data_IF_042333158649
#
_entry.id   IF_042333158649
#
_cell.length_a   1.000
_cell.length_b   1.000
_cell.length_c   1.000
_cell.angle_alpha   90.00
_cell.angle_beta   90.00
_cell.angle_gamma   90.00
#
_symmetry.space_group_name_H-M   'P 1'
#
loop_
_entity.id
_entity.type
_entity.pdbx_description
1 polymer ?
#
# COMPACT_ATOMS: atom_id res chain seq x y z
N UNK A 1 -1.83 -4.36 41.74
CA UNK A 1 -2.69 -4.12 40.50
C UNK A 1 -2.28 -5.00 39.39
N UNK A 2 -3.10 -5.80 39.92
CA UNK A 2 -3.08 -7.38 38.05
C UNK A 2 -3.00 -6.55 36.77
N UNK A 3 -1.52 -6.56 36.07
CA UNK A 3 -1.46 -6.22 34.62
C UNK A 3 -2.53 -7.11 33.85
N UNK A 4 -3.64 -6.79 33.91
CA UNK A 4 -4.48 -7.43 32.42
C UNK A 4 -3.69 -7.50 31.44
N UNK A 5 -2.96 -7.55 30.88
CA UNK A 5 -2.16 -8.03 29.54
C UNK A 5 -3.40 -8.35 28.44
N UNK A 6 -4.64 -7.66 28.38
CA UNK A 6 -5.79 -8.45 27.23
C UNK A 6 -4.97 -7.82 25.94
N UNK A 7 -5.30 -8.83 25.31
CA UNK A 7 -4.08 -8.84 23.72
C UNK A 7 -4.79 -7.59 23.03
N UNK A 8 -6.14 -6.79 23.51
CA UNK A 8 -6.26 -5.58 23.07
C UNK A 8 -4.93 -4.96 22.39
N UNK A 9 -4.40 -4.49 22.95
CA UNK A 9 -3.04 -3.60 23.11
C UNK A 9 -2.22 -4.11 22.39
N UNK A 10 -1.71 -4.98 22.29
CA UNK A 10 -1.36 -5.93 21.09
C UNK A 10 -1.53 -5.50 19.59
N UNK A 11 -3.52 -6.30 19.29
CA UNK A 11 -3.69 -6.03 18.67
C UNK A 11 -3.87 -4.60 17.87
N UNK A 12 -3.93 -4.00 19.02
CA UNK A 12 -4.28 -2.30 18.67
C UNK A 12 -2.45 -1.44 18.01
N UNK A 13 -1.36 -2.29 18.88
CA UNK A 13 -0.22 -1.94 17.96
C UNK A 13 -0.14 -2.30 16.85
N UNK A 14 -0.09 -3.78 16.25
CA UNK A 14 -0.50 -3.81 15.44
C UNK A 14 -1.09 -3.24 14.27
N UNK A 15 -2.09 -3.36 14.46
CA UNK A 15 -3.00 -2.30 13.25
C UNK A 15 -2.88 -1.09 13.52
N UNK A 16 -1.81 -0.56 14.23
CA UNK A 16 -1.20 0.93 13.93
C UNK A 16 0.06 0.66 13.35
N UNK A 17 0.70 -0.27 13.01
CA UNK A 17 2.08 -0.81 12.78
C UNK A 17 1.61 -0.51 11.02
N UNK A 18 0.19 -1.60 10.82
CA UNK A 18 0.16 -1.94 9.07
C UNK A 18 -0.47 -0.69 8.48
N UNK A 19 -1.05 0.29 9.54
CA UNK A 19 -1.37 1.31 9.16
C UNK A 19 0.13 2.61 8.62
N UNK A 20 0.61 2.66 9.85
CA UNK A 20 1.99 3.32 9.33
C UNK A 20 2.75 2.49 8.30
N UNK A 21 2.89 1.63 8.04
CA UNK A 21 3.18 0.85 7.15
C UNK A 21 2.61 1.73 5.14
N UNK A 22 1.24 1.44 5.47
CA UNK A 22 0.58 1.99 4.57
C UNK A 22 1.22 3.20 3.70
N UNK A 23 0.98 4.08 5.01
CA UNK A 23 0.98 5.34 4.93
C UNK A 23 2.68 5.94 4.54
N UNK A 24 3.58 5.32 4.79
CA UNK A 24 4.99 5.03 4.51
C UNK A 24 5.25 4.77 3.37
N UNK A 25 4.66 3.56 3.34
CA UNK A 25 4.64 3.31 1.62
C UNK A 25 4.04 4.06 0.51
N UNK A 26 2.93 5.01 0.65
CA UNK A 26 2.47 5.50 -0.16
C UNK A 26 3.55 6.72 -0.05
N UNK A 27 3.93 7.62 0.70
CA UNK A 27 5.22 8.82 1.14
C UNK A 27 5.88 8.11 -0.06
N UNK A 28 6.84 6.96 -0.14
CA UNK A 28 7.79 6.18 -0.95
C UNK A 28 7.47 5.46 -2.08
N UNK A 29 6.25 5.48 -2.81
CA UNK A 29 5.89 4.94 -3.73
C UNK A 29 6.91 4.83 -4.98
N UNK A 30 7.13 5.70 -5.60
CA UNK A 30 7.65 6.25 -6.92
C UNK A 30 9.30 5.32 -6.53
N UNK A 31 9.70 5.36 -5.47
CA UNK A 31 11.05 4.65 -5.40
C UNK A 31 11.10 3.24 -4.64
N UNK A 32 10.16 3.06 -4.41
CA UNK A 32 9.78 1.71 -3.53
C UNK A 32 9.84 0.62 -4.33
N UNK A 33 11.17 -0.35 -4.06
CA UNK A 33 10.99 -1.65 -4.19
C UNK A 33 10.26 -2.57 -3.81
N UNK A 34 10.09 -3.00 -2.69
CA UNK A 34 9.59 -3.45 -1.64
C UNK A 34 9.10 -3.16 -0.51
N UNK A 35 7.83 -3.59 0.19
CA UNK A 35 8.01 -3.36 1.59
C UNK A 35 7.58 -4.60 2.51
N UNK A 36 8.19 -4.30 4.01
CA UNK A 36 8.12 -5.58 4.98
C UNK A 36 7.85 -5.40 6.09
N UNK A 37 6.80 -5.72 6.52
CA UNK A 37 6.16 -5.65 7.82
C UNK A 37 7.09 -7.03 8.88
N UNK A 38 6.98 -6.93 10.22
CA UNK A 38 7.49 -7.38 11.05
C UNK A 38 8.68 -8.41 10.30
N UNK A 39 10.21 -7.33 9.47
CA UNK A 39 11.31 -7.88 9.03
C UNK A 39 12.27 -8.03 10.12
N UNK A 40 13.50 -8.49 9.48
CA UNK A 40 15.14 -8.73 9.93
C UNK A 40 15.23 -7.53 10.48
N UNK A 41 15.43 -6.21 10.16
CA UNK A 41 15.87 -4.82 10.79
C UNK A 41 14.99 -4.51 11.73
N UNK A 42 14.03 -4.28 11.45
CA UNK A 42 12.89 -3.49 11.95
C UNK A 42 11.34 -3.96 11.93
N UNK A 43 10.72 -2.61 12.98
CA UNK A 43 8.75 -3.58 12.77
C UNK A 43 8.37 -3.21 11.07
N UNK A 44 8.64 -1.94 10.71
CA UNK A 44 8.45 -1.47 8.93
C UNK A 44 10.05 -1.51 8.31
N UNK A 45 9.85 -2.08 7.48
CA UNK A 45 10.92 -1.83 6.27
C UNK A 45 10.53 -1.52 4.74
N UNK A 46 11.00 -0.66 4.22
CA UNK A 46 10.81 0.20 2.94
C UNK A 46 12.21 -0.66 2.45
N UNK A 47 12.70 -1.24 1.09
CA UNK A 47 13.65 -1.46 0.45
C UNK A 47 13.25 -0.10 -0.91
N UNK A 48 14.34 0.33 -1.07
CA UNK A 48 14.24 1.37 -2.37
C UNK A 48 14.79 0.76 -3.89
N UNK A 49 14.43 1.05 -4.58
CA UNK A 49 15.42 0.91 -6.01
C UNK A 49 16.88 0.72 -6.25
N UNK A 50 17.30 1.67 -5.16
CA UNK A 50 18.74 2.20 -5.61
C UNK A 50 19.39 1.20 -3.93
N UNK A 51 18.66 0.36 -3.94
CA UNK A 51 18.69 -0.70 -2.52
C UNK A 51 19.14 0.00 -1.32
N UNK A 52 18.84 1.10 -0.89
CA UNK A 52 18.71 1.81 0.51
C UNK A 52 17.74 1.31 0.93
N UNK A 53 17.58 1.51 2.53
CA UNK A 53 16.39 1.47 3.20
C UNK A 53 15.77 2.50 3.80
N UNK A 54 14.50 2.41 4.02
CA UNK A 54 13.58 3.09 5.23
C UNK A 54 13.33 2.46 6.29
N UNK A 55 13.67 2.66 7.56
CA UNK A 55 13.66 1.67 9.08
C UNK A 55 12.26 2.47 9.45
N UNK A 56 11.68 1.65 9.76
CA UNK A 56 10.27 2.65 10.69
C UNK A 56 10.33 2.00 11.89
N UNK A 57 10.51 2.21 12.85
CA UNK A 57 10.27 1.71 14.35
C UNK A 57 7.97 2.33 14.85
N UNK A 58 7.34 1.39 14.96
CA UNK A 58 5.94 1.75 15.22
C UNK A 58 5.74 1.85 16.48
N UNK A 59 5.37 2.99 17.11
CA UNK A 59 5.40 3.09 18.65
C UNK A 59 3.45 3.32 19.04
N UNK A 60 2.53 2.88 19.04
CA UNK A 60 1.53 3.24 19.46
C UNK A 60 0.82 3.24 21.17
N UNK A 61 0.16 4.23 21.32
CA UNK A 61 -0.39 4.70 22.69
C UNK A 61 -2.32 4.51 22.89
N UNK A 62 -2.80 3.48 23.21
CA UNK A 62 -3.99 3.31 22.87
C UNK A 62 -4.48 4.48 23.51
N UNK A 63 -4.29 5.10 24.38
CA UNK A 63 -5.10 6.60 24.60
C UNK A 63 -3.83 7.79 24.24
N UNK A 64 -3.77 7.60 23.33
CA UNK A 64 -2.26 8.88 22.99
C UNK A 64 -3.35 9.97 22.74
N UNK A 65 -4.25 10.78 22.99
CA UNK A 65 -4.30 12.10 23.27
C UNK A 65 -4.09 12.68 24.66
N UNK A 66 -4.09 11.23 25.50
CA UNK A 66 -3.56 11.76 26.88
C UNK A 66 -2.90 11.32 27.99
N UNK A 67 -2.83 9.96 27.50
CA UNK A 67 -1.73 9.12 27.57
C UNK A 67 -0.17 9.51 27.59
N UNK A 68 0.86 9.88 28.07
CA UNK A 68 2.32 9.85 27.72
C UNK A 68 3.39 9.62 28.57
N UNK A 69 3.10 8.66 29.50
CA UNK A 69 3.64 8.24 30.72
C UNK A 69 4.91 7.08 30.18
N UNK A 70 4.89 6.70 29.19
CA UNK A 70 5.54 5.89 28.17
C UNK A 70 6.18 6.07 27.13
N UNK A 71 5.64 7.57 26.71
CA UNK A 71 6.54 8.11 25.20
C UNK A 71 7.90 8.07 25.29
N UNK A 72 8.56 8.50 26.49
CA UNK A 72 10.00 8.60 26.27
C UNK A 72 10.60 6.94 26.30
N UNK A 73 10.20 5.97 26.96
CA UNK A 73 10.39 5.01 27.40
C UNK A 73 10.55 4.30 25.93
N UNK A 74 9.16 4.41 25.48
CA UNK A 74 9.45 3.86 23.52
C UNK A 74 10.03 4.44 22.89
N UNK A 75 10.22 6.29 22.99
CA UNK A 75 11.68 6.65 22.39
C UNK A 75 12.90 6.06 22.39
N UNK A 76 13.40 5.61 23.68
CA UNK A 76 14.94 5.32 23.87
C UNK A 76 14.91 3.68 23.06
N UNK A 77 13.78 2.81 23.16
CA UNK A 77 13.40 1.83 22.89
C UNK A 77 13.68 1.94 21.09
N UNK A 78 12.93 2.63 20.64
CA UNK A 78 13.09 3.12 19.21
C UNK A 78 14.43 3.31 18.58
N UNK A 79 15.01 3.98 19.33
CA UNK A 79 16.49 4.65 18.85
C UNK A 79 17.14 3.40 19.40
N UNK A 80 17.57 2.75 20.35
CA UNK A 80 17.87 1.54 20.04
C UNK A 80 17.94 0.53 18.91
N UNK A 81 16.45 0.19 18.63
CA UNK A 81 16.10 -0.87 17.53
C UNK A 81 16.77 -0.07 16.00
N UNK A 82 16.00 1.09 16.05
CA UNK A 82 16.54 1.47 14.85
C UNK A 82 18.40 1.83 14.56
N UNK A 83 18.97 1.39 15.61
CA UNK A 83 20.51 2.01 16.08
C UNK A 83 20.86 0.59 15.28
N UNK A 84 20.59 -0.40 15.50
CA UNK A 84 20.93 -1.93 15.68
C UNK A 84 20.33 -2.46 14.30
N UNK A 85 19.14 -1.89 13.51
CA UNK A 85 18.71 -2.04 12.32
C UNK A 85 19.40 -1.58 11.45
N UNK A 86 19.89 -0.09 11.57
CA UNK A 86 20.89 1.00 10.72
C UNK A 86 22.41 0.04 10.33
N UNK A 87 22.66 -0.41 11.55
CA UNK A 87 24.18 -1.31 11.02
C UNK A 87 23.93 -2.94 9.97
N UNK A 88 22.58 -3.27 9.95
CA UNK A 88 22.47 -4.28 8.92
C UNK A 88 22.02 -4.21 7.27
N UNK A 89 21.92 -2.74 7.45
CA UNK A 89 21.53 -2.51 6.17
C UNK A 89 21.96 -0.88 5.89
N UNK A 90 22.38 -0.97 4.28
CA UNK A 90 22.38 0.71 3.80
C UNK A 90 21.02 1.44 4.53
N UNK A 91 20.52 1.86 5.50
CA UNK A 91 19.64 3.09 5.66
C UNK A 91 19.77 4.63 4.95
N UNK A 92 18.89 5.12 4.69
CA UNK A 92 18.65 6.34 3.64
C UNK A 92 17.60 7.10 5.05
N UNK A 93 16.84 6.45 5.48
CA UNK A 93 16.29 7.51 6.69
C UNK A 93 15.38 6.32 7.60
N UNK A 94 15.64 6.76 9.37
CA UNK A 94 15.29 6.07 10.29
C UNK A 94 14.27 6.93 10.83
N UNK A 95 12.91 5.99 11.06
CA UNK A 95 11.29 6.55 11.37
C UNK A 95 11.01 6.05 12.90
N UNK A 96 11.12 6.89 13.58
CA UNK A 96 9.95 6.88 14.70
C UNK A 96 8.87 7.09 14.78
N UNK A 97 7.72 6.14 14.25
CA UNK A 97 6.10 6.53 13.74
C UNK A 97 5.22 6.12 14.89
N UNK A 98 5.02 7.48 15.41
CA UNK A 98 3.90 6.87 16.59
C UNK A 98 2.71 7.75 16.76
N UNK A 99 1.75 7.36 17.40
CA UNK A 99 0.58 8.29 17.33
C UNK A 99 0.36 9.39 18.27
N UNK A 100 1.04 9.49 18.72
CA UNK A 100 1.43 10.35 20.21
C UNK A 100 1.58 11.64 19.63
N UNK A 101 0.34 12.63 20.03
CA UNK A 101 0.97 14.39 19.78
C UNK A 101 1.79 14.69 20.82
N UNK A 102 2.87 14.10 21.24
CA UNK A 102 3.83 14.32 22.51
C UNK A 102 4.81 13.31 22.79
N UNK A 103 5.23 13.25 21.43
CA UNK A 103 6.48 11.81 21.63
C UNK A 103 7.58 12.03 22.42
N UNK A 104 7.86 13.24 22.89
CA UNK A 104 8.84 13.68 23.57
C UNK A 104 8.42 14.03 25.37
N UNK A 105 7.00 13.97 25.50
CA UNK A 105 7.00 14.05 26.70
C UNK A 105 7.32 15.94 26.93
N UNK A 106 7.78 16.48 26.30
CA UNK A 106 7.62 18.17 26.41
C UNK A 106 6.49 19.21 25.96
N UNK A 107 6.58 20.10 26.76
CA UNK A 107 5.59 20.80 26.30
C UNK A 107 5.88 21.69 25.19
N UNK A 108 6.97 22.30 24.78
CA UNK A 108 7.90 22.79 24.13
C UNK A 108 7.24 22.30 22.78
N UNK A 109 7.51 20.97 22.58
CA UNK A 109 7.65 20.61 21.44
C UNK A 109 6.04 19.93 21.11
N UNK A 110 5.15 19.64 21.78
CA UNK A 110 4.03 19.28 21.33
C UNK A 110 3.32 19.82 20.03
N UNK A 111 3.07 21.39 20.43
CA UNK A 111 2.98 22.00 18.96
C UNK A 111 3.43 21.47 17.71
N UNK A 112 4.78 21.14 17.53
CA UNK A 112 5.09 21.11 16.60
C UNK A 112 5.22 19.41 15.95
N UNK A 113 4.06 18.61 16.79
CA UNK A 113 3.03 17.24 16.77
C UNK A 113 1.74 17.10 16.44
N UNK A 114 0.94 18.62 16.82
CA UNK A 114 -0.07 18.60 16.40
C UNK A 114 -0.67 17.94 15.01
N UNK A 115 -1.49 16.82 14.68
CA UNK A 115 -1.95 15.95 13.70
C UNK A 115 -1.00 15.23 12.96
N UNK A 116 -1.12 15.44 11.85
CA UNK A 116 -0.11 14.77 10.94
C UNK A 116 1.41 15.44 10.94
N UNK A 117 2.66 14.98 11.05
CA UNK A 117 3.68 15.43 11.86
C UNK A 117 5.09 14.73 10.82
N UNK A 118 5.88 14.87 10.59
CA UNK A 118 7.11 14.83 9.94
C UNK A 118 8.19 15.87 10.53
N UNK A 119 9.07 15.65 11.49
CA UNK A 119 10.26 16.15 12.16
C UNK A 119 11.56 15.20 12.49
N UNK A 120 12.60 16.09 10.89
CA UNK A 120 13.82 15.72 11.32
C UNK A 120 14.30 16.24 12.16
N UNK A 121 15.42 15.42 13.19
CA UNK A 121 15.99 15.89 14.09
C UNK A 121 16.64 16.98 14.05
N UNK A 122 17.39 17.61 13.36
CA UNK A 122 17.70 18.93 13.08
C UNK A 122 16.39 20.09 13.12
N UNK A 123 15.20 19.57 12.85
CA UNK A 123 14.50 20.70 13.01
C UNK A 123 13.54 20.74 14.30
N UNK A 124 13.67 19.86 15.52
CA UNK A 124 13.81 20.00 16.50
C UNK A 124 13.67 20.81 17.32
N UNK A 125 13.27 21.60 18.27
CA UNK A 125 13.76 22.52 19.77
C UNK A 125 14.78 21.82 20.06
N UNK A 126 15.63 22.91 20.67
CA UNK A 126 17.40 22.46 20.70
C UNK A 126 17.15 21.36 22.12
N UNK A 127 16.15 21.66 23.68
CA UNK A 127 15.90 20.79 24.42
C UNK A 127 15.62 19.38 23.63
N UNK A 128 15.11 19.53 22.92
CA UNK A 128 13.98 18.26 22.35
C UNK A 128 15.45 17.63 21.58
N UNK A 129 16.22 17.90 21.31
CA UNK A 129 17.30 17.62 20.09
C UNK A 129 18.19 17.25 21.61
N UNK A 130 18.85 17.54 22.11
CA UNK A 130 19.90 17.20 23.61
C UNK A 130 18.66 16.33 24.30
N UNK A 131 17.51 16.15 24.50
CA UNK A 131 17.14 15.14 24.93
C UNK A 131 17.69 13.64 24.40
N UNK A 132 17.26 13.59 22.76
CA UNK A 132 17.24 12.39 21.99
C UNK A 132 18.91 12.39 22.21
N UNK A 133 19.89 13.45 22.39
CA UNK A 133 21.29 13.18 22.29
C UNK A 133 21.94 12.34 23.54
N UNK A 134 21.30 12.70 24.60
CA UNK A 134 21.37 12.47 25.84
C UNK A 134 20.84 10.53 26.04
N UNK A 135 19.77 10.12 25.17
CA UNK A 135 19.76 8.74 24.96
C UNK A 135 20.93 7.97 24.15
N UNK A 136 21.01 8.94 22.92
CA UNK A 136 22.17 8.34 22.20
C UNK A 136 23.40 8.00 22.55
N UNK A 137 23.83 8.98 23.58
CA UNK A 137 25.27 8.45 24.11
C UNK A 137 25.40 7.10 25.37
N UNK A 138 24.02 6.80 25.16
CA UNK A 138 24.12 4.79 26.01
C UNK A 138 23.93 3.97 25.09
N UNK A 139 24.37 4.04 23.91
CA UNK A 139 24.04 3.81 22.60
C UNK A 139 25.22 3.33 22.35
N UNK A 140 26.06 1.89 22.13
CA UNK A 140 27.63 1.53 22.10
C UNK A 140 27.85 2.32 20.15
N UNK A 141 26.78 1.84 19.55
CA UNK A 141 26.96 2.31 18.31
C UNK A 141 25.47 2.90 17.51
N UNK A 142 25.62 4.31 17.83
CA UNK A 142 24.08 4.73 17.52
C UNK A 142 23.68 5.01 16.49
N UNK A 143 22.45 5.32 15.73
CA UNK A 143 21.53 5.54 14.29
C UNK A 143 22.59 6.73 14.30
N UNK A 144 22.57 7.52 12.90
CA UNK A 144 23.10 8.46 12.18
C UNK A 144 21.96 9.87 12.66
N UNK A 145 21.98 10.64 13.17
CA UNK A 145 21.15 11.38 13.65
C UNK A 145 20.28 12.28 12.33
N UNK A 146 21.39 12.46 11.40
CA UNK A 146 20.58 13.45 10.15
C UNK A 146 19.77 12.35 9.19
N UNK A 147 20.02 11.04 9.58
CA UNK A 147 18.98 10.62 8.76
C UNK A 147 17.29 9.84 10.00
N UNK A 148 18.00 10.58 11.20
CA UNK A 148 16.73 10.45 11.91
C UNK A 148 15.12 11.26 11.93
N UNK A 149 14.07 11.04 11.90
CA UNK A 149 12.86 11.24 11.67
C UNK A 149 12.03 11.26 13.15
N UNK A 150 11.28 11.83 13.19
CA UNK A 150 9.51 11.50 14.51
C UNK A 150 8.57 11.79 13.49
N UNK A 151 7.99 10.63 12.95
CA UNK A 151 6.52 10.73 12.40
C UNK A 151 5.25 10.66 13.56
N UNK A 152 4.65 11.45 13.03
CA UNK A 152 2.91 11.50 14.24
C UNK A 152 2.10 10.93 12.89
N UNK A 153 1.60 9.95 13.26
CA UNK A 153 0.24 9.45 12.60
C UNK A 153 -0.77 9.07 13.24
N UNK A 154 -2.00 10.35 13.64
CA UNK A 154 -3.43 9.77 14.27
C UNK A 154 -3.63 9.21 14.16
N UNK A 155 -4.14 8.32 14.92
CA UNK A 155 -4.83 7.16 15.23
C UNK A 155 -5.37 6.82 16.59
N UNK A 156 -6.59 6.74 16.73
CA UNK A 156 -7.30 6.90 18.15
C UNK A 156 -8.54 6.07 18.29
N UNK A 157 -9.03 5.97 19.27
CA UNK A 157 -10.39 5.37 19.64
C UNK A 157 -11.17 4.32 19.14
N UNK A 158 -12.16 3.71 19.10
CA UNK A 158 -12.76 2.57 18.91
C UNK A 158 -14.07 3.08 17.61
N UNK A 159 -13.79 4.22 17.17
CA UNK A 159 -14.73 4.39 15.72
C UNK A 159 -13.55 4.60 14.77
N UNK A 160 -13.87 3.20 14.30
CA UNK A 160 -13.29 3.45 12.67
C UNK A 160 -13.01 4.24 11.95
N UNK A 161 -13.41 5.42 11.86
CA UNK A 161 -13.67 6.53 10.98
C UNK A 161 -13.05 7.41 11.20
N UNK A 162 -13.08 7.54 12.87
CA UNK A 162 -12.11 8.46 13.38
C UNK A 162 -10.55 7.99 13.56
N UNK A 163 -10.26 6.55 13.85
CA UNK A 163 -9.32 6.05 13.79
C UNK A 163 -8.55 5.94 12.72
N UNK A 164 -9.33 5.58 11.64
CA UNK A 164 -8.73 5.07 9.80
C UNK A 164 -8.40 6.24 9.30
N UNK A 165 -9.05 8.26 9.74
CA UNK A 165 -9.52 8.73 8.95
C UNK A 165 -7.95 9.71 8.69
N UNK A 166 -7.06 9.65 8.47
CA UNK A 166 -5.76 10.02 8.16
C UNK A 166 -4.98 9.01 7.50
N UNK A 167 -5.06 7.89 7.55
CA UNK A 167 -4.61 6.74 6.96
C UNK A 167 -5.21 6.77 5.46
N UNK A 168 -6.69 7.17 5.87
CA UNK A 168 -7.79 7.21 4.45
C UNK A 168 -7.61 8.56 3.53
N UNK A 169 -7.23 9.21 4.68
CA UNK A 169 -7.17 10.34 3.76
C UNK A 169 -6.08 10.63 3.07
N UNK A 170 -4.43 10.28 3.46
CA UNK A 170 -3.16 9.73 2.27
C UNK A 170 -4.07 8.88 1.44
N UNK A 171 -4.72 8.04 1.07
CA UNK A 171 -5.49 6.97 0.27
C UNK A 171 -5.90 7.67 -0.52
N UNK A 172 -6.99 8.81 -0.12
CA UNK A 172 -7.98 9.58 -0.91
C UNK A 172 -6.89 10.30 -1.64
N UNK A 173 -5.99 10.82 -1.13
CA UNK A 173 -5.37 12.20 -2.11
C UNK A 173 -4.32 11.54 -3.09
N UNK A 174 -3.58 10.19 -2.61
CA UNK A 174 -3.03 9.86 -3.53
C UNK A 174 -3.30 9.52 -4.68
N UNK A 175 -5.02 8.54 -4.62
CA UNK A 175 -6.08 8.03 -5.59
C UNK A 175 -5.87 9.79 -6.53
N UNK A 176 -5.90 10.79 -5.66
CA UNK A 176 -6.68 12.34 -6.32
C UNK A 176 -5.08 12.24 -7.32
N UNK A 177 -3.83 12.17 -6.76
CA UNK A 177 -3.10 12.62 -7.58
C UNK A 177 -3.01 11.78 -8.95
N UNK A 178 -3.18 10.33 -8.54
CA UNK A 178 -3.41 9.54 -9.83
C UNK A 178 -4.68 10.15 -11.22
N UNK A 179 -5.61 10.68 -10.50
CA UNK A 179 -6.14 11.29 -11.03
C UNK A 179 -7.59 10.01 -11.05
N UNK A 180 -7.61 9.55 -10.63
CA UNK A 180 -8.72 8.13 -10.28
C UNK A 180 -9.95 8.96 -9.81
N UNK A 181 -10.90 9.15 -10.03
CA UNK A 181 -12.10 9.86 -9.67
C UNK A 181 -13.24 9.00 -9.50
N UNK A 182 -12.87 8.08 -8.93
CA UNK A 182 -13.80 6.81 -8.74
C UNK A 182 -14.50 6.85 -7.15
N UNK A 183 -15.93 6.71 -7.40
CA UNK A 183 -16.57 6.97 -5.87
C UNK A 183 -16.22 5.27 -5.20
N UNK A 184 -15.63 5.63 -3.95
CA UNK A 184 -15.27 4.73 -2.99
C UNK A 184 -13.68 4.28 -2.96
N UNK A 185 -13.33 4.72 -4.35
CA UNK A 185 -11.92 3.93 -4.69
C UNK A 185 -10.92 3.78 -3.38
N UNK A 186 -10.92 4.76 -2.41
CA UNK A 186 -9.74 4.82 -1.20
C UNK A 186 -10.25 3.80 -0.18
N UNK A 187 -11.62 3.91 -0.04
CA UNK A 187 -11.97 3.00 0.57
C UNK A 187 -11.92 1.43 0.10
N UNK A 188 -11.98 0.95 -0.87
CA UNK A 188 -12.10 -0.20 -1.43
C UNK A 188 -10.10 -0.64 -1.25
N UNK A 189 -9.92 0.27 -1.74
CA UNK A 189 -8.14 0.20 -1.83
C UNK A 189 -7.51 0.06 -0.21
N UNK A 190 -8.08 1.16 0.52
CA UNK A 190 -7.32 0.80 2.00
C UNK A 190 -7.63 -0.50 2.70
N UNK A 191 -8.65 -1.17 2.28
CA UNK A 191 -9.02 -2.38 2.51
C UNK A 191 -8.20 -3.96 2.02
N UNK A 192 -7.78 -3.29 1.29
CA UNK A 192 -7.33 -4.38 -0.15
C UNK A 192 -5.23 -4.38 0.93
N UNK A 193 -5.31 -3.46 1.03
CA UNK A 193 -3.78 -2.91 1.34
C UNK A 193 -3.35 -3.31 2.92
N UNK A 194 -4.75 -2.87 3.59
CA UNK A 194 -4.38 -3.38 5.23
C UNK A 194 -4.53 -5.24 5.03
N UNK A 195 -5.44 -5.88 4.53
CA UNK A 195 -5.16 -7.29 4.15
C UNK A 195 -3.61 -7.95 4.03
N UNK A 196 -3.25 -6.85 2.35
CA UNK A 196 -1.92 -7.58 1.96
C UNK A 196 -0.81 -7.07 2.87
N UNK A 197 -0.83 -6.16 3.77
CA UNK A 197 0.60 -5.46 4.53
C UNK A 197 0.29 -6.69 5.76
N UNK A 198 -1.16 -6.66 6.33
CA UNK A 198 -1.48 -7.60 7.28
C UNK A 198 -0.86 -8.95 7.28
N UNK A 199 -1.35 -9.45 6.08
CA UNK A 199 -0.97 -11.31 5.21
C UNK A 199 0.88 -11.01 5.75
N UNK A 200 1.28 -9.78 4.69
CA UNK A 200 2.63 -9.70 4.67
C UNK A 200 3.22 -10.10 5.65
N UNK A 201 3.36 -9.32 7.15
CA UNK A 201 3.71 -9.45 8.28
C UNK A 201 3.52 -10.95 9.54
N UNK A 202 2.65 -11.46 8.95
CA UNK A 202 1.99 -12.51 9.34
C UNK A 202 3.01 -13.87 9.16
N UNK A 203 3.53 -13.63 8.17
CA UNK A 203 4.40 -14.91 7.07
C UNK A 203 6.14 -14.94 8.06
N UNK A 204 6.29 -15.88 8.51
CA UNK A 204 7.18 -16.37 9.37
C UNK A 204 8.49 -16.55 8.34
N UNK A 205 8.61 -16.40 6.58
CA UNK A 205 9.77 -16.32 6.24
C UNK A 205 9.91 -14.57 6.10
N UNK A 206 10.67 -14.05 6.63
CA UNK A 206 10.90 -12.48 6.31
C UNK A 206 11.70 -11.65 4.72
N UNK A 207 12.19 -13.59 3.90
CA UNK A 207 12.26 -12.76 2.69
C UNK A 207 10.79 -12.94 1.99
N UNK A 208 9.67 -13.22 2.23
CA UNK A 208 8.37 -12.85 1.66
C UNK A 208 8.07 -11.27 1.88
N UNK A 209 8.49 -10.30 0.88
CA UNK A 209 8.12 -9.41 0.70
C UNK A 209 6.73 -9.24 0.08
N UNK A 210 6.31 -7.62 -0.36
CA UNK A 210 5.26 -7.22 -0.61
C UNK A 210 6.15 -6.26 -1.54
N UNK A 211 6.09 -6.69 -2.48
CA UNK A 211 6.70 -5.70 -4.24
C UNK A 211 5.65 -4.65 -4.43
N UNK A 212 6.12 -3.19 -5.45
CA UNK A 212 6.12 -2.03 -5.79
C UNK A 212 4.65 -2.50 -6.55
N UNK A 213 4.61 -3.75 -7.60
CA UNK A 213 3.48 -4.58 -8.37
C UNK A 213 2.56 -4.99 -7.57
N UNK A 214 2.60 -5.68 -6.68
CA UNK A 214 2.08 -6.05 -5.34
C UNK A 214 0.72 -5.09 -5.28
N UNK A 215 1.36 -3.69 -4.46
CA UNK A 215 0.13 -2.79 -4.28
C UNK A 215 0.40 -2.18 -5.11
N UNK A 216 1.02 -1.92 -6.76
CA UNK A 216 0.40 -0.65 -7.29
C UNK A 216 -0.75 -2.02 -7.73
N UNK A 217 -1.20 -3.17 -8.50
CA UNK A 217 -1.77 -4.07 -8.96
C UNK A 217 -3.70 -3.84 -8.74
N UNK A 218 -3.87 -3.85 -7.05
CA UNK A 218 -4.88 -3.46 -6.63
C UNK A 218 -5.50 -2.01 -7.66
N UNK A 219 -4.90 -1.04 -7.72
CA UNK A 219 -5.42 0.27 -8.16
C UNK A 219 -5.57 0.04 -9.42
N UNK A 220 -4.84 -0.87 -10.46
CA UNK A 220 -4.93 -1.18 -11.77
C UNK A 220 -6.50 -1.95 -11.99
N UNK A 221 -6.61 -2.67 -11.41
CA UNK A 221 -8.16 -3.79 -10.99
C UNK A 221 -9.54 -2.66 -10.92
N UNK A 222 -9.13 -1.91 -9.43
CA UNK A 222 -10.60 -1.37 -9.37
C UNK A 222 -10.68 -0.16 -10.36
N UNK A 223 -9.89 0.37 -11.24
CA UNK A 223 -9.74 1.06 -12.03
C UNK A 223 -10.29 0.95 -13.23
N UNK A 224 -9.81 -0.70 -13.89
CA UNK A 224 -10.63 -1.17 -14.83
C UNK A 224 -11.87 -2.26 -14.67
N UNK A 225 -12.74 -2.06 -13.79
CA UNK A 225 -13.43 -3.02 -13.42
C UNK A 225 -14.39 -3.18 -14.69
N UNK A 226 -15.06 -4.20 -14.39
CA UNK A 226 -16.00 -4.31 -15.24
C UNK A 226 -17.88 -4.00 -15.27
N UNK A 227 -17.45 -3.54 -13.69
CA UNK A 227 -19.08 -2.93 -13.97
C UNK A 227 -18.60 -1.56 -14.47
N UNK A 228 -17.17 -0.90 -15.22
CA UNK A 228 -17.29 0.05 -15.78
C UNK A 228 -17.32 -0.05 -17.34
N UNK A 229 -16.97 -0.77 -17.76
CA UNK A 229 -17.66 -1.41 -19.03
C UNK A 229 -18.55 -0.63 -19.77
N UNK A 230 -18.39 -0.50 -20.71
CA UNK A 230 -19.37 0.48 -21.87
C UNK A 230 -20.51 -0.42 -22.37
N UNK A 231 -21.67 -0.07 -22.84
CA UNK A 231 -22.74 -1.15 -23.02
C UNK A 231 -22.37 -1.52 -24.06
N UNK A 232 -21.25 -0.96 -24.67
CA UNK A 232 -21.22 -1.64 -26.65
C UNK A 232 -20.58 -3.16 -26.55
N UNK A 233 -19.93 -3.50 -25.50
CA UNK A 233 -19.85 -4.79 -25.29
C UNK A 233 -20.60 -5.92 -24.68
N UNK A 234 -21.42 -5.24 -23.73
CA UNK A 234 -22.77 -6.25 -23.58
C UNK A 234 -23.73 -6.37 -24.33
N UNK A 235 -23.71 -5.34 -25.48
CA UNK A 235 -24.73 -5.80 -26.28
C UNK A 235 -24.13 -6.68 -27.21
N UNK A 236 -22.74 -7.61 -27.11
CA UNK A 236 -22.38 -8.76 -28.15
C UNK A 236 -22.88 -10.11 -26.75
N UNK A 237 -23.19 -10.01 -26.01
CA UNK A 237 -23.55 -11.42 -25.24
C UNK A 237 -25.15 -11.41 -24.90
N UNK A 238 -25.83 -12.28 -25.03
CA UNK A 238 -27.10 -12.63 -24.19
C UNK A 238 -27.20 -12.18 -23.22
N UNK A 239 -28.31 -11.56 -22.71
CA UNK A 239 -28.31 -10.71 -20.88
C UNK A 239 -27.88 -11.84 -20.04
N UNK A 240 -28.77 -13.36 -20.08
CA UNK A 240 -28.43 -14.39 -19.63
C UNK A 240 -26.64 -14.80 -18.98
N UNK A 241 -25.98 -14.65 -20.85
CA UNK A 241 -24.58 -15.24 -20.71
C UNK A 241 -23.52 -14.08 -20.05
N UNK A 242 -23.99 -12.53 -20.43
CA UNK A 242 -23.49 -11.62 -19.49
C UNK A 242 -23.61 -11.64 -18.35
N UNK A 243 -24.60 -11.96 -17.63
CA UNK A 243 -24.78 -12.30 -16.00
C UNK A 243 -23.76 -13.10 -15.46
N UNK A 244 -23.81 -14.26 -15.76
CA UNK A 244 -22.73 -15.35 -16.01
C UNK A 244 -21.11 -14.62 -16.08
N UNK A 245 -20.87 -14.11 -17.63
CA UNK A 245 -19.60 -13.72 -17.33
C UNK A 245 -19.19 -12.57 -15.87
N UNK A 246 -20.11 -11.64 -15.80
CA UNK A 246 -19.99 -10.73 -14.91
C UNK A 246 -19.60 -11.63 -13.57
N UNK A 247 -20.73 -12.37 -13.34
CA UNK A 247 -20.54 -13.23 -11.80
C UNK A 247 -19.11 -13.85 -11.62
N UNK A 248 -18.55 -14.24 -12.60
CA UNK A 248 -17.13 -15.24 -13.12
C UNK A 248 -16.09 -14.35 -13.22
N UNK A 249 -16.17 -12.73 -13.79
CA UNK A 249 -15.26 -11.97 -13.52
C UNK A 249 -14.26 -11.43 -12.60
N UNK A 250 -15.29 -11.38 -11.73
CA UNK A 250 -14.37 -11.02 -10.04
C UNK A 250 -13.24 -12.15 -9.91
N UNK A 251 -13.92 -12.98 -9.12
CA UNK A 251 -12.89 -14.25 -8.82
C UNK A 251 -11.75 -14.63 -10.17
N UNK A 252 -12.20 -14.60 -10.90
CA UNK A 252 -11.37 -14.91 -12.36
C UNK A 252 -9.92 -13.88 -12.63
N UNK A 253 -10.27 -12.42 -12.54
CA UNK A 253 -10.06 -11.48 -12.60
C UNK A 253 -8.84 -11.64 -11.15
N UNK A 254 -9.24 -11.55 -9.93
CA UNK A 254 -8.47 -11.85 -8.75
C UNK A 254 -7.48 -13.11 -8.47
N UNK A 255 -8.01 -13.90 -9.13
CA UNK A 255 -6.89 -15.18 -9.49
C UNK A 255 -5.75 -14.68 -10.43
N UNK A 256 -6.44 -14.03 -11.71
CA UNK A 256 -5.42 -13.78 -12.34
C UNK A 256 -4.49 -12.49 -12.63
N UNK A 257 -4.85 -12.15 -11.17
CA UNK A 257 -4.50 -10.67 -10.79
C UNK A 257 -3.08 -10.43 -10.18
N UNK A 258 -2.62 -11.94 -9.88
CA UNK A 258 -1.43 -12.39 -9.19
C UNK A 258 -0.55 -12.12 -10.54
N UNK A 259 -0.46 -11.92 -12.03
CA UNK A 259 0.22 -11.81 -12.87
C UNK A 259 0.41 -10.26 -13.84
N UNK A 260 1.10 -9.27 -13.03
CA UNK A 260 1.21 -8.05 -13.77
C UNK A 260 1.94 -8.37 -15.29
N UNK A 261 2.34 -9.24 -15.52
CA UNK A 261 2.80 -9.80 -16.86
C UNK A 261 1.55 -10.22 -17.85
N UNK A 262 0.89 -10.25 -17.61
CA UNK A 262 -0.41 -10.39 -18.20
C UNK A 262 -1.04 -9.19 -18.99
N UNK A 263 -1.26 -8.47 -18.12
CA UNK A 263 -1.91 -7.37 -18.63
C UNK A 263 -0.51 -6.06 -19.68
N UNK A 264 0.77 -6.45 -18.86
CA UNK A 264 1.94 -6.44 -19.86
C UNK A 264 1.80 -6.63 -21.48
N UNK A 265 1.51 -7.85 -21.23
CA UNK A 265 1.58 -9.01 -22.40
C UNK A 265 0.28 -8.40 -23.79
N UNK A 266 -1.00 -7.99 -23.26
CA UNK A 266 -2.36 -7.89 -23.26
C UNK A 266 -1.89 -6.38 -24.33
N UNK A 267 -1.20 -5.43 -23.37
CA UNK A 267 -0.79 -4.32 -24.03
C UNK A 267 0.04 -4.14 -25.16
N UNK A 268 1.16 -5.25 -25.10
CA UNK A 268 1.79 -5.28 -25.82
C UNK A 268 1.72 -5.80 -27.09
N UNK A 269 0.89 -6.97 -26.93
CA UNK A 269 0.40 -7.52 -28.37
C UNK A 269 -1.17 -6.31 -29.21
N UNK A 270 -1.82 -5.86 -27.77
CA UNK A 270 -2.66 -4.51 -28.79
C UNK A 270 -1.77 -3.83 -29.15
N UNK A 271 -0.75 -3.11 -29.31
CA UNK A 271 0.10 -1.78 -29.62
C UNK A 271 0.62 -2.46 -31.27
N UNK A 272 0.88 -4.12 -31.11
CA UNK A 272 1.21 -4.49 -32.32
C UNK A 272 -0.04 -4.77 -33.01
N UNK A 273 -1.03 -4.78 -32.56
CA UNK A 273 -1.98 -5.79 -33.37
C UNK A 273 -3.02 -4.72 -34.12
N UNK A 274 -2.66 -4.91 -36.05
CA UNK A 274 -3.17 -4.31 -36.80
C UNK A 274 -4.46 -4.86 -37.39
N UNK A 275 -5.52 -3.89 -37.62
CA UNK A 275 -7.14 -4.26 -38.24
C UNK A 275 -7.16 -3.48 -38.91
N UNK A 276 -7.98 -3.84 -39.84
CA UNK A 276 -9.11 -2.96 -41.33
C UNK A 276 -9.97 -1.95 -40.61
N UNK A 277 -10.08 -2.50 -39.12
CA UNK A 277 -11.62 -2.04 -39.06
C UNK A 277 -11.40 -0.51 -38.61
N UNK A 278 -12.14 0.74 -37.74
CA UNK A 278 -12.16 1.96 -37.49
C UNK A 278 -11.56 2.29 -36.45
N UNK A 279 -10.19 2.71 -35.92
CA UNK A 279 -9.71 3.18 -34.75
C UNK A 279 -10.57 2.99 -33.35
N UNK A 280 -11.47 3.39 -33.40
CA UNK A 280 -12.47 2.93 -32.51
C UNK A 280 -13.30 2.23 -32.14
N UNK A 281 -13.28 1.14 -33.37
CA UNK A 281 -13.50 -0.60 -32.94
C UNK A 281 -12.15 -1.20 -32.86
N UNK A 282 -10.72 -1.33 -32.88
CA UNK A 282 -9.93 -1.49 -32.75
C UNK A 282 -9.59 -2.58 -31.55
N UNK A 283 -10.35 -1.84 -30.01
CA UNK A 283 -10.28 -2.51 -28.84
C UNK A 283 -10.97 -3.71 -29.03
N UNK A 284 -11.86 -3.83 -29.29
CA UNK A 284 -13.64 -4.61 -29.64
C UNK A 284 -12.95 -5.73 -30.41
N UNK A 285 -12.63 -5.60 -31.58
CA UNK A 285 -11.84 -6.53 -32.64
C UNK A 285 -10.54 -7.15 -31.90
N UNK A 286 -9.72 -6.51 -31.60
CA UNK A 286 -8.82 -7.20 -31.17
C UNK A 286 -9.33 -8.33 -30.04
N UNK A 287 -10.21 -7.83 -28.66
CA UNK A 287 -10.56 -8.67 -27.83
C UNK A 287 -11.46 -9.99 -28.37
N UNK A 288 -12.04 -9.78 -29.19
CA UNK A 288 -13.23 -10.49 -30.39
C UNK A 288 -12.35 -11.46 -30.63
N UNK A 289 -10.93 -11.09 -31.48
CA UNK A 289 -10.06 -11.76 -32.26
C UNK A 289 -8.73 -12.68 -31.34
N UNK A 290 -8.51 -12.35 -30.77
CA UNK A 290 -7.41 -12.64 -30.11
C UNK A 290 -7.65 -13.33 -28.47
N UNK A 291 -8.45 -13.49 -27.64
CA UNK A 291 -9.17 -14.20 -26.40
C UNK A 291 -8.44 -15.60 -27.01
N UNK A 292 -8.82 -16.45 -27.67
CA UNK A 292 -8.02 -17.94 -28.02
C UNK A 292 -6.62 -17.95 -27.42
N UNK A 293 -5.52 -16.96 -27.86
CA UNK A 293 -4.04 -16.62 -27.48
C UNK A 293 -3.62 -16.43 -26.36
N UNK A 294 -5.20 -15.80 -25.47
CA UNK A 294 -5.06 -16.07 -24.12
C UNK A 294 -5.41 -16.72 -22.99
N UNK A 295 -6.30 -18.34 -23.27
CA UNK A 295 -6.53 -19.58 -23.37
C UNK A 295 -5.74 -19.89 -22.11
N UNK A 296 -4.88 -20.00 -22.08
CA UNK A 296 -3.15 -20.92 -21.05
C UNK A 296 -3.02 -20.30 -20.10
N UNK A 297 -3.59 -18.50 -20.30
CA UNK A 297 -3.20 -18.15 -18.68
C UNK A 297 -4.32 -17.87 -17.96
N UNK A 298 -5.35 -18.76 -18.13
CA UNK A 298 -6.43 -18.81 -17.16
C UNK A 298 -6.89 -20.29 -16.78
N UNK A 299 -7.07 -20.19 -15.59
CA UNK A 299 -7.62 -22.08 -14.81
C UNK A 299 -8.75 -22.24 -15.56
N UNK A 300 -9.53 -22.19 -15.94
CA UNK A 300 -11.19 -22.04 -16.73
C UNK A 300 -11.66 -23.27 -16.69
N UNK A 301 -11.01 -24.59 -16.01
CA UNK A 301 -11.53 -26.19 -16.72
C UNK A 301 -13.21 -26.36 -16.60
N UNK A 302 -13.33 -25.11 -15.05
CA UNK A 302 -14.79 -25.89 -14.79
C UNK A 302 -16.15 -25.18 -15.60
N UNK A 303 -15.46 -24.28 -16.39
CA UNK A 303 -16.78 -22.84 -16.53
C UNK A 303 -17.26 -23.64 -18.05
N UNK A 304 -18.07 -23.58 -18.87
CA UNK A 304 -18.53 -23.50 -20.07
C UNK A 304 -17.82 -22.77 -21.44
N UNK A 305 -17.86 -23.10 -22.67
CA UNK A 305 -16.88 -23.08 -23.70
C UNK A 305 -17.27 -21.29 -23.71
N UNK A 306 -18.72 -21.06 -23.88
CA UNK A 306 -19.17 -19.51 -24.41
C UNK A 306 -19.16 -18.66 -23.10
N UNK A 307 -19.12 -18.95 -21.97
CA UNK A 307 -18.83 -18.19 -20.91
C UNK A 307 -17.19 -17.85 -20.69
N UNK A 308 -16.55 -18.96 -21.01
CA UNK A 308 -14.95 -18.70 -20.81
C UNK A 308 -14.39 -17.82 -22.18
N UNK A 309 -15.15 -17.86 -23.22
CA UNK A 309 -14.62 -17.24 -24.28
C UNK A 309 -15.46 -15.66 -23.64
N UNK A 310 -16.02 -15.69 -23.45
CA UNK A 310 -16.96 -14.27 -22.93
C UNK A 310 -15.89 -13.63 -21.72
N UNK A 311 -15.60 -14.31 -21.01
CA UNK A 311 -14.69 -13.94 -20.05
C UNK A 311 -13.35 -13.18 -20.27
N UNK A 312 -12.44 -13.98 -21.09
CA UNK A 312 -11.33 -13.63 -21.83
C UNK A 312 -11.44 -12.21 -22.89
N UNK A 313 -13.02 -12.91 -23.29
CA UNK A 313 -12.97 -10.94 -24.21
C UNK A 313 -13.19 -10.12 -23.59
N UNK A 314 -13.92 -9.83 -22.46
CA UNK A 314 -14.12 -8.93 -21.72
C UNK A 314 -13.03 -8.18 -20.62
N UNK A 315 -12.39 -9.32 -19.79
CA UNK A 315 -10.81 -9.12 -19.66
C UNK A 315 -10.14 -8.13 -20.56
N UNK A 316 -10.02 -8.60 -21.82
CA UNK A 316 -8.90 -8.24 -22.53
C UNK A 316 -9.25 -6.88 -22.90
N UNK A 317 -10.87 -6.40 -23.68
CA UNK A 317 -11.28 -5.55 -24.03
C UNK A 317 -11.33 -4.39 -22.92
N UNK A 318 -11.33 -4.63 -21.06
CA UNK A 318 -11.21 -4.37 -20.00
C UNK A 318 -10.04 -2.98 -20.06
N UNK A 319 -8.97 -3.86 -20.39
CA UNK A 319 -7.39 -3.90 -20.37
C UNK A 319 -6.68 -3.06 -20.96
N UNK A 320 -7.41 -3.12 -22.87
CA UNK A 320 -6.87 -2.13 -24.07
C UNK A 320 -7.87 -1.04 -23.76
N UNK A 321 -9.20 -0.80 -23.64
CA UNK A 321 -9.88 0.47 -23.43
C UNK A 321 -9.69 1.51 -22.65
N UNK A 322 -9.12 0.93 -21.11
CA UNK A 322 -8.23 1.57 -20.38
C UNK A 322 -6.90 1.87 -19.52
N UNK A 323 -6.23 1.19 -21.15
CA UNK A 323 -4.65 1.38 -21.51
C UNK A 323 -4.08 2.93 -20.76
N UNK A 324 -5.00 3.96 -21.25
CA UNK A 324 -4.25 5.08 -21.05
C UNK A 324 -4.59 5.00 -19.58
N UNK A 325 -5.82 4.82 -18.42
CA UNK A 325 -5.50 4.97 -17.04
C UNK A 325 -4.79 4.10 -17.29
N UNK A 326 -4.76 2.92 -17.12
CA UNK A 326 -3.41 2.07 -16.52
C UNK A 326 -1.88 2.73 -16.73
N UNK A 327 -1.61 3.34 -18.28
CA UNK A 327 -0.35 3.87 -18.55
C UNK A 327 -0.19 5.51 -17.62
N UNK A 328 -1.38 6.23 -17.02
CA UNK A 328 -0.95 7.40 -16.23
C UNK A 328 -0.87 6.51 -14.48
N UNK A 329 -1.21 5.35 -14.22
CA UNK A 329 -1.17 5.22 -12.67
C UNK A 329 0.15 4.28 -12.84
N UNK A 330 1.15 3.82 -14.26
CA UNK A 330 2.17 3.28 -13.85
C UNK A 330 3.31 4.20 -14.06
N UNK A 331 3.14 5.44 -14.77
CA UNK A 331 3.68 6.76 -14.76
C UNK A 331 3.98 7.79 -13.50
N UNK A 332 2.86 7.65 -12.86
CA UNK A 332 2.75 8.18 -11.76
C UNK A 332 3.43 7.59 -10.18
N UNK A 333 3.25 6.41 -10.46
CA UNK A 333 3.88 5.26 -9.32
C UNK A 333 5.75 5.15 -10.07
N UNK A 334 5.72 5.61 -11.03
CA UNK A 334 7.17 5.26 -11.38
C UNK A 334 7.47 3.28 -12.07
N UNK A 335 6.51 3.00 -12.28
CA UNK A 335 6.13 1.75 -12.48
C UNK A 335 6.66 0.90 -14.26
#
# INVERSE_FOLDING_TARGET
MSKSRRANAVIFGFDFQVNAAIALMLENIEDLKSLRLEGNYEDIELELENGQYILAQAKSVEKSSSDFRNVRKNLEKSLVSLSEGSQKVNAKQLILITNSPNPLNEDVSKSIFLGTAHRDFSSLPTSSQKLIEGYMNGISQPLDLDKFMIQVLPFETDNDIERYKMVKQAVDDFIGDLNLNIHGFGKKLLNIWHEEVFKNGTKRNSSIKLKKEDVVWPIIIIATDVERCDDSFREIFDCSAYDEIVHQYKDTIESCCQRCEFFIKVLCDYNEYQTTKKPAEKCMDFAINKWPDYLPEFELDTIDEETKKGLIQIILYNIVRNRITIDKIKNGVKL
#
